data_IF_481836758104
#
_entry.id   IF_481836758104
#
_cell.length_a   1.000
_cell.length_b   1.000
_cell.length_c   1.000
_cell.angle_alpha   90.00
_cell.angle_beta   90.00
_cell.angle_gamma   90.00
#
_symmetry.space_group_name_H-M   'P 1'
#
loop_
_entity.id
_entity.type
_entity.pdbx_description
1 polymer ?
#
# COMPACT_ATOMS: atom_id res chain seq x y z
N UNK A 1 -8.37 -8.74 6.09
CA UNK A 1 -8.87 -7.65 4.50
C UNK A 1 -7.74 -7.27 4.25
N UNK A 2 -7.83 -7.59 2.92
CA UNK A 2 -6.65 -7.01 1.98
C UNK A 2 -7.07 -5.99 1.30
N UNK A 3 -6.23 -4.78 1.17
CA UNK A 3 -6.13 -3.50 0.71
C UNK A 3 -5.10 -3.24 -0.46
N UNK A 4 -5.71 -2.46 -1.38
CA UNK A 4 -4.87 -2.44 -2.29
C UNK A 4 -4.37 -0.72 -1.87
N UNK A 5 -2.98 0.05 -1.85
CA UNK A 5 -3.19 1.09 -1.85
C UNK A 5 -2.27 1.81 -3.23
N UNK A 6 -2.76 2.90 -3.97
CA UNK A 6 -1.98 3.48 -4.60
C UNK A 6 -1.16 4.84 -4.07
N UNK A 7 0.09 5.14 -3.98
CA UNK A 7 0.67 6.12 -3.46
C UNK A 7 1.11 6.55 -4.79
N UNK A 8 1.14 8.17 -4.91
CA UNK A 8 1.78 9.35 -5.92
C UNK A 8 1.99 10.23 -4.87
N UNK A 9 3.24 11.17 -5.45
CA UNK A 9 3.80 12.23 -5.13
C UNK A 9 4.62 12.85 -6.25
N UNK A 10 4.49 14.07 -5.82
CA UNK A 10 5.53 14.81 -6.59
C UNK A 10 6.52 14.96 -7.10
N UNK A 11 7.05 14.64 -8.44
CA UNK A 11 8.78 14.55 -8.91
C UNK A 11 9.63 15.17 -7.87
N UNK A 12 9.32 16.24 -7.34
CA UNK A 12 10.21 17.03 -6.22
C UNK A 12 10.33 16.17 -5.00
N UNK A 13 9.39 15.25 -4.75
CA UNK A 13 9.41 14.90 -3.47
C UNK A 13 10.14 13.59 -3.59
N UNK A 14 10.25 12.94 -4.77
CA UNK A 14 10.83 11.80 -5.14
C UNK A 14 12.23 11.28 -4.10
N UNK A 15 13.00 12.13 -4.20
CA UNK A 15 14.39 12.08 -3.40
C UNK A 15 13.46 11.52 -1.67
N UNK A 16 12.70 12.44 -1.20
CA UNK A 16 12.58 12.35 0.05
C UNK A 16 11.42 11.04 0.34
N UNK A 17 11.00 10.94 -0.62
CA UNK A 17 10.08 9.24 -0.56
C UNK A 17 10.62 8.74 -0.46
N UNK A 18 11.98 8.70 -1.64
CA UNK A 18 12.70 7.15 -1.31
C UNK A 18 13.37 7.38 -0.16
N UNK A 19 14.01 8.42 0.71
CA UNK A 19 14.86 8.32 2.12
C UNK A 19 13.74 8.13 2.86
N UNK A 20 12.38 8.76 2.98
CA UNK A 20 11.81 8.37 4.48
C UNK A 20 11.30 6.63 4.01
N UNK A 21 11.16 5.85 2.88
CA UNK A 21 10.70 4.30 2.79
C UNK A 21 11.99 3.62 2.71
N UNK A 22 13.05 4.11 2.77
CA UNK A 22 14.55 2.92 3.48
C UNK A 22 14.27 2.87 4.89
N UNK A 23 13.64 4.03 5.44
CA UNK A 23 13.73 4.08 7.00
C UNK A 23 12.22 3.28 7.15
N UNK A 24 11.11 2.94 6.72
CA UNK A 24 10.25 3.06 7.06
C UNK A 24 9.81 1.42 7.85
N UNK A 25 8.87 1.25 8.93
CA UNK A 25 8.38 0.71 9.35
C UNK A 25 6.96 0.27 9.34
N UNK A 26 6.45 -0.53 9.21
CA UNK A 26 4.95 -0.85 8.94
C UNK A 26 4.91 -0.31 10.36
N UNK A 27 3.07 -0.32 10.74
CA UNK A 27 2.64 -0.35 11.51
C UNK A 27 2.37 -1.60 12.01
N UNK A 28 2.10 -2.08 12.97
CA UNK A 28 1.95 -3.48 13.66
C UNK A 28 0.26 -4.11 13.49
N UNK A 29 -0.17 -3.38 13.13
CA UNK A 29 -1.61 -3.62 12.29
C UNK A 29 -1.81 -4.20 11.41
N UNK A 30 -0.50 -3.49 10.37
CA UNK A 30 -0.58 -4.34 8.99
C UNK A 30 0.29 -5.48 9.15
N UNK A 31 -0.43 -6.42 9.08
CA UNK A 31 -0.13 -7.77 9.42
C UNK A 31 0.69 -8.47 8.43
N UNK A 32 0.70 -7.74 7.01
CA UNK A 32 1.72 -8.71 6.01
C UNK A 32 1.05 -7.97 4.54
N UNK A 33 2.68 -7.35 4.33
CA UNK A 33 2.88 -6.78 2.82
C UNK A 33 3.18 -7.84 1.63
N UNK A 34 2.03 -7.77 0.92
CA UNK A 34 1.94 -9.28 0.14
C UNK A 34 2.84 -8.70 -1.30
N UNK A 35 2.62 -7.01 -1.71
CA UNK A 35 3.11 -6.99 -2.88
C UNK A 35 3.42 -5.72 -2.98
N UNK A 36 4.69 -5.03 -3.38
CA UNK A 36 4.92 -3.86 -3.50
C UNK A 36 5.47 -3.35 -4.70
N UNK A 37 5.33 -3.02 -5.52
CA UNK A 37 5.32 -2.23 -6.92
C UNK A 37 5.69 -0.83 -7.09
N UNK A 38 6.77 -0.53 -7.51
CA UNK A 38 6.93 0.96 -7.84
C UNK A 38 6.51 1.43 -9.87
N UNK A 39 6.28 2.52 -9.86
CA UNK A 39 5.96 2.61 -11.72
C UNK A 39 7.32 2.64 -11.84
N UNK A 40 7.80 2.30 -13.16
CA UNK A 40 8.96 2.44 -13.38
C UNK A 40 9.61 4.12 -14.26
N UNK A 41 8.12 4.92 -14.28
CA UNK A 41 8.36 6.02 -14.33
C UNK A 41 8.26 6.95 -13.31
N UNK A 42 8.31 6.32 -12.01
CA UNK A 42 8.79 6.79 -10.77
C UNK A 42 7.43 7.99 -10.66
N UNK A 43 7.28 8.19 -8.61
CA UNK A 43 6.56 8.90 -8.71
C UNK A 43 4.93 8.52 -7.91
N UNK A 44 4.80 6.83 -8.23
CA UNK A 44 4.01 6.13 -8.14
C UNK A 44 4.64 4.75 -7.29
N UNK A 45 3.54 4.44 -6.54
CA UNK A 45 3.97 2.99 -5.89
C UNK A 45 2.37 2.12 -5.75
N UNK A 46 2.81 1.22 -5.75
CA UNK A 46 1.08 0.16 -5.82
C UNK A 46 1.96 -1.18 -4.59
N UNK A 47 0.61 -0.88 -3.63
CA UNK A 47 0.55 -1.82 -2.31
C UNK A 47 -0.21 -2.93 -2.40
N UNK A 48 -0.18 -4.07 -2.06
CA UNK A 48 -1.52 -5.05 -1.63
C UNK A 48 -0.91 -5.24 -0.15
N UNK A 49 -1.60 -5.35 0.77
CA UNK A 49 -1.32 -5.18 2.25
C UNK A 49 -2.51 -6.07 2.65
N UNK A 50 -2.31 -6.72 4.03
CA UNK A 50 -3.36 -7.64 4.45
C UNK A 50 -2.46 -6.64 5.65
N UNK A 51 -4.46 -6.01 6.55
CA UNK A 51 -4.26 -4.91 7.59
C UNK A 51 -5.83 -5.24 7.76
N UNK A 52 -5.65 -4.91 9.29
CA UNK A 52 -7.06 -3.84 9.74
C UNK A 52 -7.21 -2.07 9.21
N UNK A 53 -8.56 -1.48 9.64
CA UNK A 53 -8.50 -0.15 9.25
C UNK A 53 -7.12 0.85 10.13
N UNK A 54 -7.22 0.53 11.09
CA UNK A 54 -6.46 0.89 12.23
C UNK A 54 -4.50 1.22 11.51
N UNK A 55 -4.28 0.12 10.59
CA UNK A 55 -2.98 -0.32 10.26
C UNK A 55 -3.18 0.72 8.63
N UNK A 56 -4.12 0.98 8.13
CA UNK A 56 -3.80 1.74 7.26
C UNK A 56 -4.09 3.14 7.69
N UNK A 57 -4.35 3.70 8.35
CA UNK A 57 -5.29 5.04 9.16
C UNK A 57 -3.60 5.88 9.30
N UNK A 58 -2.73 4.61 10.34
CA UNK A 58 -1.62 4.74 10.83
C UNK A 58 -0.95 5.03 9.22
N UNK A 59 -0.79 4.26 8.80
CA UNK A 59 0.46 4.53 7.52
C UNK A 59 -0.05 5.39 6.39
N UNK A 60 -1.57 5.88 6.37
CA UNK A 60 -1.87 7.21 5.51
C UNK A 60 -1.41 8.39 6.60
N UNK A 61 -1.43 8.35 7.94
CA UNK A 61 -1.23 9.61 8.53
C UNK A 61 0.09 9.50 8.61
N UNK A 62 1.34 8.60 8.67
CA UNK A 62 2.43 8.87 8.42
C UNK A 62 2.95 9.51 7.40
N UNK A 63 2.65 9.27 6.29
CA UNK A 63 3.01 9.89 4.92
C UNK A 63 2.02 11.18 4.27
N UNK A 64 1.09 11.38 5.15
CA UNK A 64 0.27 12.46 4.23
C UNK A 64 0.38 13.46 3.46
N UNK A 65 1.79 14.12 4.65
CA UNK A 65 2.70 15.59 3.83
C UNK A 65 2.97 15.66 2.82
N UNK A 66 3.55 14.19 2.44
CA UNK A 66 4.04 13.79 0.84
C UNK A 66 3.69 12.97 0.25
N UNK A 67 2.41 12.06 0.44
CA UNK A 67 2.03 11.01 -0.87
C UNK A 67 0.29 11.33 -0.66
N UNK A 68 -0.11 11.58 -1.92
CA UNK A 68 -1.53 11.24 -1.90
C UNK A 68 -2.00 9.75 -2.44
N UNK A 69 -2.89 9.04 -1.99
CA UNK A 69 -3.20 8.13 -1.13
C UNK A 69 -4.47 7.39 -1.68
N UNK A 70 -4.76 6.50 -2.57
CA UNK A 70 -6.30 5.65 -2.70
C UNK A 70 -5.57 4.30 -2.58
N UNK A 71 -7.03 4.32 -1.38
CA UNK A 71 -6.81 2.74 -0.78
C UNK A 71 -7.93 2.37 -0.90
N UNK A 72 -8.60 1.17 -1.24
CA UNK A 72 -9.95 0.46 -1.10
C UNK A 72 -9.49 -1.42 -1.08
N UNK A 73 -10.87 -1.86 -0.74
CA UNK A 73 -10.35 -3.55 -0.18
C UNK A 73 -10.63 -4.36 -1.63
N UNK A 74 -9.27 -5.08 -1.19
CA UNK A 74 -9.47 -5.99 -2.69
C UNK A 74 -9.69 -7.42 -1.72
N UNK A 75 -9.78 -8.37 -2.54
CA UNK A 75 -10.00 -10.03 -2.70
C UNK A 75 -8.88 -10.78 -3.18
N UNK A 76 -8.31 -11.89 -2.81
CA UNK A 76 -7.82 -12.58 -3.97
C UNK A 76 -8.46 -13.34 -4.90
N UNK A 77 -8.40 -13.07 -5.98
CA UNK A 77 -8.56 -14.20 -7.72
C UNK A 77 -7.54 -15.33 -7.38
N UNK A 78 -7.37 -16.01 -8.92
CA UNK A 78 -6.52 -16.97 -8.91
C UNK A 78 -6.53 -17.87 -8.17
N UNK A 79 -5.49 -18.57 -7.49
CA UNK A 79 -5.17 -19.66 -6.47
C UNK A 79 -6.63 -19.86 -5.76
N UNK A 80 -7.36 -18.88 -5.19
CA UNK A 80 -8.10 -19.22 -4.77
C UNK A 80 -9.65 -18.51 -5.39
N UNK A 81 -9.46 -18.05 -6.51
CA UNK A 81 -10.62 -18.36 -7.07
C UNK A 81 -11.80 -19.60 -6.99
N UNK A 82 -11.74 -20.62 -6.82
CA UNK A 82 -12.26 -21.61 -6.95
C UNK A 82 -12.90 -21.63 -5.83
N UNK A 83 -12.42 -21.47 -4.53
CA UNK A 83 -13.26 -21.16 -3.50
C UNK A 83 -13.78 -20.04 -2.95
N UNK A 84 -13.59 -18.84 -3.56
CA UNK A 84 -14.60 -17.98 -3.73
C UNK A 84 -15.74 -18.35 -4.60
N UNK A 85 -15.89 -18.68 -6.19
CA UNK A 85 -16.48 -18.70 -6.50
C UNK A 85 -17.70 -20.26 -6.43
N UNK A 86 -17.20 -21.03 -5.71
CA UNK A 86 -18.11 -22.19 -4.89
C UNK A 86 -18.52 -21.76 -3.94
N UNK A 87 -18.88 -20.26 -3.59
CA UNK A 87 -19.36 -20.23 -2.13
C UNK A 87 -20.58 -19.56 -2.51
#
# INVERSE_FOLDING_TARGET
MYFMMICTWEPKDERSVRSKMANWEWPKEVKKVLYGFQDLQGCRSIWVVESDEIGLIATRAAWIDILKFEIFPVYPIGGTKKELLNK
#
